data_IF_840748224051
#
_entry.id   IF_840748224051
#
_cell.length_a   1.000
_cell.length_b   1.000
_cell.length_c   1.000
_cell.angle_alpha   90.00
_cell.angle_beta   90.00
_cell.angle_gamma   90.00
#
_symmetry.space_group_name_H-M   'P 1'
#
loop_
_entity.id
_entity.type
_entity.pdbx_description
1 polymer ?
2 water ?
#
# COMPACT_ATOMS: atom_id res chain seq x y z
N UNK A 10 -22.75 -2.67 -13.91
CA UNK A 10 -22.64 -2.54 -15.35
C UNK A 10 -21.26 -2.92 -15.86
N UNK A 11 -20.77 -2.22 -16.86
CA UNK A 11 -19.63 -2.67 -17.59
C UNK A 11 -18.86 -1.48 -17.96
N UNK A 12 -17.55 -1.59 -18.00
CA UNK A 12 -16.75 -0.53 -18.47
C UNK A 12 -15.60 -1.18 -19.14
N UNK A 13 -15.23 -0.71 -20.30
CA UNK A 13 -14.10 -1.27 -20.98
C UNK A 13 -13.29 -0.20 -21.63
N UNK A 14 -12.03 -0.49 -21.79
CA UNK A 14 -11.10 0.45 -22.30
C UNK A 14 -10.06 -0.42 -22.88
N UNK A 15 -10.20 -0.77 -24.12
CA UNK A 15 -9.30 -1.69 -24.78
C UNK A 15 -9.23 -2.97 -23.96
N UNK A 16 -8.10 -3.66 -23.89
CA UNK A 16 -8.02 -4.86 -23.07
C UNK A 16 -8.65 -4.87 -21.71
N UNK A 17 -8.80 -3.73 -21.08
CA UNK A 17 -9.42 -3.69 -19.79
C UNK A 17 -10.89 -3.54 -19.67
N UNK A 18 -11.51 -4.32 -18.79
CA UNK A 18 -12.92 -4.13 -18.52
C UNK A 18 -13.31 -4.25 -17.04
N UNK A 19 -14.26 -3.45 -16.61
CA UNK A 19 -14.61 -3.38 -15.24
C UNK A 19 -16.00 -3.81 -15.02
N UNK A 20 -16.22 -4.81 -14.22
CA UNK A 20 -17.59 -5.20 -13.95
C UNK A 20 -18.00 -4.89 -12.51
N UNK A 21 -18.87 -3.89 -12.35
CA UNK A 21 -19.26 -3.47 -11.03
C UNK A 21 -20.00 -4.56 -10.25
N UNK A 22 -21.02 -5.13 -10.88
CA UNK A 22 -21.87 -6.12 -10.24
C UNK A 22 -21.07 -7.15 -9.46
N UNK A 23 -19.90 -7.51 -9.99
CA UNK A 23 -19.08 -8.55 -9.37
C UNK A 23 -17.76 -8.02 -8.80
N UNK A 24 -17.50 -6.73 -9.02
CA UNK A 24 -16.26 -6.12 -8.58
C UNK A 24 -15.04 -6.82 -9.21
N UNK A 25 -15.18 -7.23 -10.46
CA UNK A 25 -14.09 -7.93 -11.16
C UNK A 25 -13.33 -7.02 -12.12
N UNK A 26 -12.02 -7.13 -12.13
CA UNK A 26 -11.23 -6.45 -13.15
C UNK A 26 -10.55 -7.50 -14.00
N UNK A 27 -10.61 -7.33 -15.33
CA UNK A 27 -9.96 -8.24 -16.25
C UNK A 27 -9.12 -7.47 -17.24
N UNK A 28 -7.97 -8.04 -17.58
CA UNK A 28 -7.18 -7.51 -18.68
C UNK A 28 -6.95 -8.61 -19.70
N UNK A 29 -7.52 -8.42 -20.89
CA UNK A 29 -7.50 -9.47 -21.89
C UNK A 29 -8.19 -10.73 -21.39
N UNK A 30 -9.27 -10.53 -20.64
CA UNK A 30 -10.04 -11.65 -20.13
C UNK A 30 -9.50 -12.27 -18.87
N UNK A 31 -8.27 -11.97 -18.51
CA UNK A 31 -7.66 -12.45 -17.26
C UNK A 31 -7.90 -11.56 -16.05
N UNK A 32 -8.61 -12.10 -15.07
CA UNK A 32 -8.81 -11.44 -13.80
C UNK A 32 -7.56 -11.01 -13.10
N UNK A 33 -7.56 -9.75 -12.78
CA UNK A 33 -6.51 -9.18 -12.00
C UNK A 33 -7.26 -8.83 -10.72
N UNK A 34 -7.07 -9.75 -9.68
CA UNK A 34 -7.92 -9.51 -8.51
C UNK A 34 -7.39 -8.40 -7.66
N UNK A 35 -8.29 -7.74 -6.99
CA UNK A 35 -8.03 -6.51 -6.36
C UNK A 35 -8.90 -6.43 -5.15
N UNK A 36 -8.46 -5.74 -4.12
CA UNK A 36 -9.28 -5.59 -2.95
C UNK A 36 -10.36 -4.61 -3.28
N UNK A 37 -11.42 -4.59 -2.52
CA UNK A 37 -12.61 -3.86 -2.88
C UNK A 37 -12.47 -2.37 -2.96
N UNK A 38 -11.52 -1.82 -2.25
CA UNK A 38 -11.38 -0.39 -2.21
C UNK A 38 -10.58 -0.03 -3.38
N UNK A 39 -9.75 -0.92 -3.82
CA UNK A 39 -9.02 -0.69 -5.03
C UNK A 39 -9.89 -0.71 -6.26
N UNK A 40 -10.85 -1.61 -6.30
CA UNK A 40 -11.71 -1.69 -7.44
C UNK A 40 -12.62 -0.50 -7.44
N UNK A 41 -13.14 -0.16 -6.27
CA UNK A 41 -14.13 0.88 -6.18
C UNK A 41 -13.55 2.21 -6.48
N UNK A 42 -12.27 2.36 -6.24
CA UNK A 42 -11.62 3.60 -6.48
C UNK A 42 -11.31 3.75 -7.94
N UNK A 43 -10.97 2.66 -8.56
CA UNK A 43 -10.70 2.66 -9.96
C UNK A 43 -11.96 2.81 -10.77
N UNK A 44 -13.04 2.25 -10.32
CA UNK A 44 -14.28 2.37 -10.97
C UNK A 44 -14.63 3.83 -10.98
N UNK A 45 -14.46 4.48 -9.84
CA UNK A 45 -14.88 5.88 -9.71
C UNK A 45 -14.21 6.73 -10.74
N UNK A 46 -12.91 6.66 -10.77
CA UNK A 46 -12.12 7.36 -11.74
C UNK A 46 -12.45 7.04 -13.20
N UNK A 47 -12.59 5.77 -13.53
CA UNK A 47 -12.82 5.38 -14.90
C UNK A 47 -14.23 5.70 -15.34
N UNK A 48 -15.17 5.84 -14.42
CA UNK A 48 -16.49 6.32 -14.78
C UNK A 48 -16.47 7.75 -15.21
N UNK A 49 -15.36 8.42 -14.94
CA UNK A 49 -15.24 9.82 -15.15
C UNK A 49 -14.01 10.03 -15.98
N UNK A 50 -13.86 9.30 -17.06
CA UNK A 50 -12.65 9.40 -17.87
C UNK A 50 -12.25 10.83 -18.18
N UNK A 51 -10.96 11.10 -18.09
CA UNK A 51 -10.44 12.44 -18.32
C UNK A 51 -10.79 13.57 -17.34
N UNK A 52 -11.39 13.25 -16.20
CA UNK A 52 -11.73 14.26 -15.22
C UNK A 52 -10.64 14.18 -14.15
N UNK A 53 -10.29 15.32 -13.59
CA UNK A 53 -9.38 15.38 -12.48
C UNK A 53 -10.20 15.31 -11.23
N UNK A 54 -9.79 14.44 -10.34
CA UNK A 54 -10.41 14.38 -9.04
C UNK A 54 -9.46 14.62 -7.91
N UNK A 55 -10.01 15.24 -6.89
CA UNK A 55 -9.32 15.57 -5.68
C UNK A 55 -9.26 14.38 -4.75
N UNK A 56 -8.12 14.20 -4.11
CA UNK A 56 -7.95 13.18 -3.12
C UNK A 56 -9.08 13.24 -2.16
N UNK A 57 -9.43 14.42 -1.76
CA UNK A 57 -10.54 14.60 -0.86
C UNK A 57 -11.79 13.94 -1.35
N UNK A 58 -12.15 14.18 -2.59
CA UNK A 58 -13.34 13.62 -3.14
C UNK A 58 -13.27 12.12 -3.19
N UNK A 59 -12.14 11.63 -3.66
CA UNK A 59 -11.96 10.21 -3.75
C UNK A 59 -12.21 9.58 -2.41
N UNK A 60 -11.61 10.12 -1.35
CA UNK A 60 -11.76 9.55 -0.03
C UNK A 60 -13.15 9.66 0.52
N UNK A 61 -13.74 10.81 0.31
CA UNK A 61 -15.11 10.99 0.62
C UNK A 61 -16.13 9.99 0.05
N UNK A 62 -16.03 9.64 -1.22
CA UNK A 62 -17.03 8.80 -1.87
C UNK A 62 -16.63 7.33 -1.61
N UNK A 63 -15.36 7.02 -1.87
CA UNK A 63 -14.87 5.65 -1.90
C UNK A 63 -14.66 5.04 -0.53
N UNK A 64 -14.14 5.83 0.39
CA UNK A 64 -13.85 5.33 1.72
C UNK A 64 -14.86 5.75 2.78
N UNK A 65 -15.62 6.80 2.50
CA UNK A 65 -16.65 7.24 3.44
C UNK A 65 -16.47 8.67 3.93
N UNK A 66 -17.56 9.32 4.25
CA UNK A 66 -17.51 10.68 4.72
C UNK A 66 -16.76 10.68 6.01
N UNK A 67 -16.88 9.60 6.75
CA UNK A 67 -16.41 9.47 8.10
C UNK A 67 -14.98 9.01 8.19
N UNK A 68 -14.51 8.34 7.16
CA UNK A 68 -13.26 7.62 7.21
C UNK A 68 -12.15 8.35 7.91
N UNK A 69 -11.51 7.72 8.87
CA UNK A 69 -10.63 8.41 9.77
C UNK A 69 -9.21 7.92 9.86
N UNK A 70 -8.73 7.18 8.89
CA UNK A 70 -7.36 6.73 8.92
C UNK A 70 -6.58 7.85 8.43
N UNK A 71 -5.45 8.06 9.05
CA UNK A 71 -4.57 9.12 8.65
C UNK A 71 -3.51 8.59 7.72
N UNK A 72 -3.82 8.45 6.44
CA UNK A 72 -2.76 8.15 5.50
C UNK A 72 -2.99 8.73 4.16
N UNK A 73 -2.01 8.54 3.32
CA UNK A 73 -2.12 8.90 1.99
C UNK A 73 -2.82 7.68 1.48
N UNK A 74 -4.00 7.44 1.99
CA UNK A 74 -4.69 6.20 1.73
C UNK A 74 -5.13 6.08 0.29
N UNK A 75 -5.63 7.18 -0.27
CA UNK A 75 -5.95 7.32 -1.66
C UNK A 75 -4.71 7.21 -2.49
N UNK A 76 -3.70 7.99 -2.16
CA UNK A 76 -2.45 8.02 -2.92
C UNK A 76 -1.59 6.76 -2.75
N UNK A 77 -2.11 5.77 -2.02
CA UNK A 77 -1.38 4.55 -1.81
C UNK A 77 -2.08 3.58 -2.69
N UNK A 78 -3.35 3.76 -2.82
CA UNK A 78 -4.18 2.89 -3.55
C UNK A 78 -4.14 3.16 -5.05
N UNK A 79 -3.88 4.39 -5.43
CA UNK A 79 -3.60 4.76 -6.81
C UNK A 79 -2.38 3.96 -7.30
N UNK A 80 -1.30 4.00 -6.53
CA UNK A 80 -0.07 3.30 -6.87
C UNK A 80 -0.27 1.80 -6.92
N UNK A 81 -1.11 1.31 -6.06
CA UNK A 81 -1.43 -0.07 -6.04
C UNK A 81 -2.10 -0.49 -7.33
N UNK A 82 -3.14 0.21 -7.71
CA UNK A 82 -3.81 -0.03 -8.96
C UNK A 82 -2.87 0.06 -10.13
N UNK A 83 -2.10 1.11 -10.20
CA UNK A 83 -1.18 1.22 -11.32
C UNK A 83 -0.21 0.04 -11.35
N UNK A 84 0.31 -0.38 -10.20
CA UNK A 84 1.22 -1.53 -10.17
C UNK A 84 0.51 -2.71 -10.80
N UNK A 85 -0.66 -3.02 -10.31
CA UNK A 85 -1.45 -4.13 -10.78
C UNK A 85 -1.72 -4.16 -12.27
N UNK A 86 -2.01 -3.01 -12.84
CA UNK A 86 -2.24 -2.85 -14.25
C UNK A 86 -1.00 -3.06 -15.05
N UNK A 87 0.07 -2.43 -14.65
CA UNK A 87 1.28 -2.47 -15.39
C UNK A 87 1.86 -3.85 -15.33
N UNK A 88 1.54 -4.61 -14.31
CA UNK A 88 1.99 -5.99 -14.24
C UNK A 88 1.44 -6.74 -15.42
N UNK A 89 0.15 -6.66 -15.62
CA UNK A 89 -0.50 -7.33 -16.72
C UNK A 89 -0.29 -6.64 -18.08
N UNK A 90 0.55 -5.63 -18.12
CA UNK A 90 0.91 -4.99 -19.36
C UNK A 90 -0.17 -4.12 -19.94
N UNK A 91 -1.04 -3.57 -19.14
CA UNK A 91 -2.00 -2.67 -19.68
C UNK A 91 -1.38 -1.33 -19.54
N UNK A 92 -1.31 -0.57 -20.61
CA UNK A 92 -0.59 0.68 -20.58
C UNK A 92 -1.37 1.75 -21.26
N UNK A 93 -2.31 1.34 -22.08
CA UNK A 93 -2.95 2.23 -22.98
C UNK A 93 -3.65 3.30 -22.20
N UNK A 94 -4.14 2.98 -21.03
CA UNK A 94 -4.71 3.99 -20.17
C UNK A 94 -3.95 3.98 -18.89
N UNK A 95 -4.23 4.93 -18.01
CA UNK A 95 -3.57 5.01 -16.74
C UNK A 95 -4.24 5.99 -15.85
N UNK A 96 -3.81 6.06 -14.62
CA UNK A 96 -4.24 7.13 -13.75
C UNK A 96 -3.08 8.07 -13.73
N UNK A 97 -3.37 9.32 -13.95
CA UNK A 97 -2.36 10.31 -14.05
C UNK A 97 -2.45 11.09 -12.79
N UNK A 98 -1.30 11.30 -12.18
CA UNK A 98 -1.25 12.11 -11.01
C UNK A 98 -1.14 13.52 -11.47
N UNK A 99 -2.13 14.32 -11.17
CA UNK A 99 -2.05 15.73 -11.47
C UNK A 99 -1.67 16.50 -10.19
N UNK A 100 -0.39 16.70 -10.05
CA UNK A 100 0.20 17.22 -8.85
C UNK A 100 -0.47 18.43 -8.27
N UNK A 101 -0.92 18.31 -7.04
CA UNK A 101 -1.57 19.38 -6.35
C UNK A 101 -3.05 19.35 -6.58
N UNK A 102 -3.43 18.73 -7.67
CA UNK A 102 -4.81 18.83 -8.10
C UNK A 102 -5.65 17.62 -7.92
N UNK A 103 -5.11 16.45 -8.19
CA UNK A 103 -5.86 15.24 -7.94
C UNK A 103 -5.49 14.09 -8.80
N UNK A 104 -6.48 13.32 -9.21
CA UNK A 104 -6.20 12.17 -10.03
C UNK A 104 -7.06 12.03 -11.24
N UNK A 105 -6.44 11.61 -12.32
CA UNK A 105 -7.02 11.53 -13.64
C UNK A 105 -6.90 10.16 -14.28
N UNK A 106 -8.03 9.56 -14.63
CA UNK A 106 -8.02 8.39 -15.51
C UNK A 106 -8.23 8.72 -16.99
N UNK A 107 -7.24 8.45 -17.82
CA UNK A 107 -7.23 8.85 -19.21
C UNK A 107 -6.31 7.97 -20.01
N UNK A 108 -6.15 8.27 -21.30
CA UNK A 108 -5.27 7.49 -22.13
C UNK A 108 -3.83 7.88 -21.96
N UNK A 109 -2.97 6.90 -21.93
CA UNK A 109 -1.56 7.16 -21.82
C UNK A 109 -1.16 7.99 -23.01
N UNK B 10 10.39 -2.36 -6.53
CA UNK B 10 11.32 -2.61 -5.44
C UNK B 10 12.07 -1.37 -4.97
N UNK B 11 11.86 -1.05 -3.70
CA UNK B 11 12.58 0.00 -2.99
C UNK B 11 13.55 -0.60 -1.99
N UNK B 12 13.19 -1.68 -1.32
CA UNK B 12 14.09 -2.25 -0.37
C UNK B 12 13.87 -3.72 -0.23
N UNK B 13 14.93 -4.48 -0.13
CA UNK B 13 14.85 -5.91 -0.13
C UNK B 13 15.95 -6.47 0.71
N UNK B 14 15.70 -7.57 1.36
CA UNK B 14 16.65 -8.22 2.21
C UNK B 14 16.49 -9.69 2.26
N UNK B 15 17.34 -10.40 1.55
CA UNK B 15 17.12 -11.81 1.23
C UNK B 15 15.74 -11.90 0.56
N UNK B 16 14.96 -12.92 0.79
CA UNK B 16 13.63 -12.96 0.22
C UNK B 16 12.56 -11.89 0.42
N UNK B 17 12.81 -10.96 1.30
CA UNK B 17 11.87 -9.89 1.53
C UNK B 17 12.01 -8.61 0.75
N UNK B 18 10.90 -8.09 0.29
CA UNK B 18 10.92 -6.80 -0.34
C UNK B 18 9.79 -5.90 0.10
N UNK B 19 10.13 -4.65 0.23
CA UNK B 19 9.22 -3.63 0.70
C UNK B 19 9.14 -2.53 -0.30
N UNK B 20 7.94 -2.12 -0.66
CA UNK B 20 7.80 -1.09 -1.65
C UNK B 20 7.09 0.09 -1.07
N UNK B 21 7.74 1.24 -1.09
CA UNK B 21 7.27 2.39 -0.33
C UNK B 21 5.98 2.99 -0.83
N UNK B 22 5.95 3.36 -2.11
CA UNK B 22 4.84 4.13 -2.65
C UNK B 22 3.49 3.43 -2.49
N UNK B 23 3.47 2.14 -2.75
CA UNK B 23 2.24 1.37 -2.63
C UNK B 23 2.20 0.75 -1.25
N UNK B 24 3.21 1.01 -0.45
CA UNK B 24 3.21 0.49 0.92
C UNK B 24 2.95 -1.01 0.88
N UNK B 25 3.71 -1.74 0.06
CA UNK B 25 3.52 -3.18 -0.09
C UNK B 25 4.71 -4.04 0.42
N UNK B 26 4.40 -5.18 0.99
CA UNK B 26 5.42 -6.11 1.45
C UNK B 26 5.27 -7.41 0.69
N UNK B 27 6.39 -7.99 0.24
CA UNK B 27 6.32 -9.36 -0.28
C UNK B 27 7.41 -10.24 0.28
N UNK B 28 7.12 -11.53 0.26
CA UNK B 28 8.04 -12.53 0.72
C UNK B 28 7.97 -13.64 -0.30
N UNK B 29 9.12 -14.07 -0.81
CA UNK B 29 9.14 -15.15 -1.78
C UNK B 29 8.29 -14.78 -2.99
N UNK B 30 8.06 -13.48 -3.16
CA UNK B 30 7.35 -12.96 -4.31
C UNK B 30 5.88 -12.65 -4.09
N UNK B 31 5.30 -13.17 -3.01
CA UNK B 31 3.88 -12.93 -2.79
C UNK B 31 3.57 -11.95 -1.67
N UNK B 32 2.48 -11.22 -1.83
CA UNK B 32 2.12 -10.18 -0.91
C UNK B 32 1.84 -10.62 0.51
N UNK B 33 2.44 -9.95 1.47
CA UNK B 33 2.15 -10.19 2.85
C UNK B 33 1.37 -8.99 3.35
N UNK B 34 0.14 -9.21 3.71
CA UNK B 34 -0.75 -8.13 4.00
C UNK B 34 -0.57 -7.52 5.35
N UNK B 35 -0.28 -6.23 5.38
CA UNK B 35 -0.23 -5.47 6.64
C UNK B 35 -0.76 -4.07 6.54
N UNK B 36 -1.34 -3.56 7.62
CA UNK B 36 -1.78 -2.18 7.66
C UNK B 36 -0.69 -1.19 7.24
N UNK B 37 -1.11 0.00 6.84
CA UNK B 37 -0.21 0.99 6.29
C UNK B 37 0.78 1.42 7.34
N UNK B 38 0.27 1.78 8.52
CA UNK B 38 1.12 2.15 9.66
C UNK B 38 2.19 1.09 9.99
N UNK B 39 1.80 -0.19 9.97
CA UNK B 39 2.77 -1.27 10.19
C UNK B 39 3.84 -1.26 9.12
N UNK B 40 3.44 -1.10 7.88
CA UNK B 40 4.42 -1.03 6.82
C UNK B 40 5.36 0.14 7.10
N UNK B 41 4.81 1.24 7.58
CA UNK B 41 5.63 2.42 7.74
C UNK B 41 6.62 2.20 8.89
N UNK B 42 6.15 1.66 10.01
CA UNK B 42 7.04 1.25 11.08
C UNK B 42 8.15 0.36 10.52
N UNK B 43 7.78 -0.66 9.75
CA UNK B 43 8.77 -1.59 9.22
C UNK B 43 9.72 -0.86 8.29
N UNK B 44 9.16 0.00 7.46
CA UNK B 44 9.97 0.77 6.52
C UNK B 44 10.94 1.68 7.27
N UNK B 45 10.46 2.32 8.32
CA UNK B 45 11.30 3.27 9.06
C UNK B 45 12.51 2.58 9.66
N UNK B 46 12.29 1.39 10.21
CA UNK B 46 13.35 0.56 10.76
C UNK B 46 14.21 -0.05 9.68
N UNK B 47 13.61 -0.61 8.64
CA UNK B 47 14.38 -1.28 7.60
C UNK B 47 15.22 -0.27 6.84
N UNK B 48 14.63 0.90 6.59
CA UNK B 48 15.33 2.02 5.96
C UNK B 48 16.50 2.52 6.78
N UNK B 49 16.65 2.04 8.00
CA UNK B 49 17.75 2.44 8.82
C UNK B 49 18.36 1.21 9.43
N UNK B 50 18.80 0.31 8.59
CA UNK B 50 19.29 -0.96 9.04
C UNK B 50 20.36 -0.74 10.06
N UNK B 51 20.27 -1.50 11.13
CA UNK B 51 21.33 -1.56 12.11
C UNK B 51 21.46 -0.32 12.94
N UNK B 52 20.40 0.47 13.02
CA UNK B 52 20.38 1.64 13.86
C UNK B 52 19.36 1.32 14.95
N UNK B 53 19.56 1.80 16.15
CA UNK B 53 18.56 1.68 17.18
C UNK B 53 17.73 2.92 17.16
N UNK B 54 16.45 2.77 16.93
CA UNK B 54 15.57 3.86 16.92
C UNK B 54 14.81 3.77 18.21
N UNK B 55 14.69 4.88 18.89
CA UNK B 55 13.98 4.92 20.17
C UNK B 55 12.48 4.68 20.00
N UNK B 56 11.86 4.19 21.05
CA UNK B 56 10.41 4.04 21.10
C UNK B 56 9.75 5.37 20.83
N UNK B 57 10.34 6.44 21.36
CA UNK B 57 9.82 7.78 21.21
C UNK B 57 9.77 8.23 19.76
N UNK B 58 10.87 8.04 19.04
CA UNK B 58 11.00 8.53 17.70
C UNK B 58 10.17 7.71 16.72
N UNK B 59 9.98 6.44 17.03
CA UNK B 59 9.09 5.61 16.23
C UNK B 59 7.64 6.11 16.35
N UNK B 60 7.23 6.37 17.57
CA UNK B 60 5.88 6.88 17.81
C UNK B 60 5.70 8.22 17.14
N UNK B 61 6.59 9.14 17.39
CA UNK B 61 6.46 10.45 16.83
C UNK B 61 6.50 10.42 15.33
N UNK B 62 7.50 9.80 14.76
CA UNK B 62 7.66 9.79 13.33
C UNK B 62 6.73 8.91 12.54
N UNK B 63 6.00 8.02 13.16
CA UNK B 63 5.10 7.15 12.38
C UNK B 63 3.63 7.41 12.69
N UNK B 64 3.35 7.81 13.92
CA UNK B 64 1.99 8.16 14.30
C UNK B 64 1.90 9.63 14.70
N UNK B 65 2.72 10.04 15.67
CA UNK B 65 2.67 11.39 16.19
C UNK B 65 1.75 11.52 17.39
N UNK B 66 1.56 10.43 18.12
CA UNK B 66 0.77 10.45 19.34
C UNK B 66 1.56 11.06 20.49
N UNK B 71 -1.47 7.19 22.93
CA UNK B 71 -0.66 6.00 22.82
C UNK B 71 -1.23 4.88 23.65
N UNK B 72 -1.32 3.73 23.03
CA UNK B 72 -1.95 2.60 23.62
C UNK B 72 -1.04 1.47 23.28
N UNK B 73 0.13 1.51 23.85
CA UNK B 73 1.17 0.60 23.56
C UNK B 73 1.35 0.52 22.08
N UNK B 74 1.14 1.62 21.39
CA UNK B 74 1.13 1.66 19.95
C UNK B 74 2.26 0.95 19.28
N UNK B 75 3.48 1.32 19.61
CA UNK B 75 4.65 0.75 18.99
C UNK B 75 4.89 -0.70 19.31
N UNK B 76 4.78 -1.12 20.54
CA UNK B 76 5.04 -2.52 20.88
C UNK B 76 4.11 -3.47 20.14
N UNK B 77 2.83 -3.08 20.11
CA UNK B 77 1.80 -3.82 19.42
C UNK B 77 2.17 -4.06 17.95
N UNK B 78 2.65 -3.02 17.28
CA UNK B 78 2.94 -3.09 15.85
C UNK B 78 4.28 -3.73 15.53
N UNK B 79 5.19 -3.68 16.49
CA UNK B 79 6.43 -4.45 16.37
C UNK B 79 6.09 -5.92 16.43
N UNK B 80 5.19 -6.27 17.35
CA UNK B 80 4.75 -7.64 17.46
C UNK B 80 4.07 -8.10 16.17
N UNK B 81 3.08 -7.34 15.72
CA UNK B 81 2.33 -7.73 14.53
C UNK B 81 3.22 -7.93 13.32
N UNK B 82 4.27 -7.14 13.22
CA UNK B 82 5.21 -7.31 12.14
C UNK B 82 5.99 -8.62 12.32
N UNK B 83 6.43 -8.87 13.55
CA UNK B 83 7.15 -10.12 13.81
C UNK B 83 6.26 -11.35 13.59
N UNK B 84 5.00 -11.26 13.99
CA UNK B 84 4.06 -12.36 13.87
C UNK B 84 3.90 -12.75 12.39
N UNK B 85 3.85 -11.76 11.54
CA UNK B 85 3.65 -11.99 10.13
C UNK B 85 4.84 -12.57 9.41
N UNK B 86 6.00 -12.01 9.60
CA UNK B 86 7.19 -12.55 9.00
C UNK B 86 7.51 -13.92 9.56
N UNK B 87 6.88 -14.27 10.64
CA UNK B 87 7.10 -15.57 11.21
C UNK B 87 6.19 -16.48 10.46
N UNK B 88 4.95 -16.07 10.28
CA UNK B 88 4.02 -16.88 9.56
C UNK B 88 4.40 -17.08 8.11
N UNK B 89 5.49 -16.48 7.67
CA UNK B 89 6.02 -16.74 6.36
C UNK B 89 7.33 -17.44 6.37
N UNK B 90 7.77 -17.82 7.53
CA UNK B 90 9.09 -18.35 7.76
C UNK B 90 10.22 -17.47 7.28
N UNK B 91 10.03 -16.18 7.24
CA UNK B 91 11.13 -15.31 6.93
C UNK B 91 11.89 -15.11 8.21
N UNK B 92 13.17 -15.45 8.22
CA UNK B 92 13.98 -15.32 9.42
C UNK B 92 15.30 -14.70 9.18
N UNK B 93 15.69 -14.70 7.94
CA UNK B 93 16.98 -14.19 7.59
C UNK B 93 17.25 -12.87 8.32
N UNK B 94 16.22 -12.08 8.55
CA UNK B 94 16.36 -10.82 9.28
C UNK B 94 15.31 -10.64 10.31
N UNK B 95 15.48 -9.67 11.19
CA UNK B 95 14.58 -9.54 12.32
C UNK B 95 14.55 -8.14 12.85
N UNK B 96 13.58 -7.82 13.67
CA UNK B 96 13.65 -6.63 14.46
C UNK B 96 14.10 -7.06 15.80
N UNK B 97 15.15 -6.43 16.31
CA UNK B 97 15.66 -6.74 17.60
C UNK B 97 15.19 -5.71 18.55
N UNK B 98 14.83 -6.16 19.73
CA UNK B 98 14.61 -5.33 20.88
C UNK B 98 15.92 -4.97 21.53
N UNK B 99 16.12 -3.70 21.73
CA UNK B 99 17.27 -3.25 22.45
C UNK B 99 16.75 -2.68 23.74
N UNK B 100 16.67 -3.48 24.77
CA UNK B 100 15.96 -3.14 25.96
C UNK B 100 16.27 -1.79 26.48
N UNK B 101 15.25 -1.06 26.82
CA UNK B 101 15.42 0.26 27.34
C UNK B 101 15.73 1.30 26.30
N UNK B 102 15.97 0.91 25.07
CA UNK B 102 16.40 1.85 24.07
C UNK B 102 15.49 1.93 22.86
N UNK B 103 15.15 0.80 22.28
CA UNK B 103 14.35 0.77 21.09
C UNK B 103 14.45 -0.48 20.29
N UNK B 104 14.42 -0.33 18.99
CA UNK B 104 14.28 -1.44 18.11
C UNK B 104 15.23 -1.22 16.99
N UNK B 105 15.60 -2.29 16.34
CA UNK B 105 16.54 -2.21 15.28
C UNK B 105 16.34 -3.29 14.25
N UNK B 106 16.36 -2.92 12.99
CA UNK B 106 16.29 -3.89 11.92
C UNK B 106 17.67 -4.39 11.54
N UNK B 107 17.95 -5.64 11.82
CA UNK B 107 19.23 -6.21 11.54
C UNK B 107 19.07 -7.62 11.08
N UNK B 108 20.12 -8.14 10.44
CA UNK B 108 20.17 -9.51 10.01
C UNK B 108 20.19 -10.35 11.23
N UNK B 109 19.65 -11.54 11.14
CA UNK B 109 19.59 -12.45 12.25
C UNK B 109 20.83 -13.33 12.27
#
# INVERSE_FOLDING_TARGET
>A
HHHHHHQPVEQLSFDELTLINLSKVVTVNGHEVPMRIKEFELLWYLASRENEVISKSELLEKVWGYDYYEDANTVNVHIHRIREKLEKESFTTYTITTVWGLGYKFERSR
>B
HHHHHHQPVEQLSFDELTLINLSKVVTVNGHEVPMRIKEFELLWYLASRENEVISKSELLEKVWGYDYYEDANTVNVHIHRIREKLEKESFTTYTITTVWGLGYKFERSR
#
